data_IF_799641939948
#
_entry.id   IF_799641939948
#
_cell.length_a   1.000
_cell.length_b   1.000
_cell.length_c   1.000
_cell.angle_alpha   90.00
_cell.angle_beta   90.00
_cell.angle_gamma   90.00
#
_symmetry.space_group_name_H-M   'P 1'
#
loop_
_entity.id
_entity.type
_entity.pdbx_description
1 polymer ?
#
# COMPACT_ATOMS: atom_id res chain seq x y z
N UNK A 1 -9.34 9.54 -23.17
CA UNK A 1 -8.66 10.89 -23.21
C UNK A 1 -8.51 11.11 -21.78
N UNK A 2 -9.08 11.30 -20.84
CA UNK A 2 -8.81 11.23 -19.35
C UNK A 2 -7.66 10.40 -18.72
N UNK A 3 -7.96 8.60 -19.13
CA UNK A 3 -6.52 8.00 -19.14
C UNK A 3 -4.91 8.44 -19.29
N UNK A 4 -4.94 9.00 -20.42
CA UNK A 4 -3.40 9.91 -20.90
C UNK A 4 -3.41 10.90 -19.91
N UNK A 5 -4.46 12.28 -19.89
CA UNK A 5 -4.26 12.76 -19.08
C UNK A 5 -3.58 12.37 -17.66
N UNK A 6 -4.36 11.28 -17.05
CA UNK A 6 -4.09 11.26 -15.75
C UNK A 6 -2.45 10.62 -15.32
N UNK A 7 -2.23 9.37 -16.69
CA UNK A 7 -1.05 9.04 -16.61
C UNK A 7 0.30 10.23 -17.28
N UNK A 8 -0.21 11.14 -17.55
CA UNK A 8 0.91 11.98 -18.06
C UNK A 8 1.17 13.34 -16.61
N UNK A 9 -0.31 13.28 -16.11
CA UNK A 9 -0.11 13.87 -14.78
C UNK A 9 0.58 13.50 -13.57
N UNK A 10 0.70 11.97 -13.37
CA UNK A 10 0.80 11.35 -12.66
C UNK A 10 2.55 11.28 -12.81
N UNK A 11 3.24 10.58 -14.13
CA UNK A 11 4.53 11.13 -14.55
C UNK A 11 5.19 12.08 -14.41
N UNK A 12 4.33 12.99 -14.54
CA UNK A 12 4.99 14.55 -13.96
C UNK A 12 4.83 14.49 -12.34
N UNK A 13 3.99 14.19 -11.76
CA UNK A 13 4.44 13.87 -10.07
C UNK A 13 5.36 12.98 -9.60
N UNK A 14 5.38 12.02 -10.34
CA UNK A 14 6.48 10.63 -10.03
C UNK A 14 7.92 11.70 -10.33
N UNK A 15 7.99 11.87 -11.21
CA UNK A 15 9.03 12.77 -11.45
C UNK A 15 9.58 13.83 -10.22
N UNK A 16 8.47 14.98 -10.00
CA UNK A 16 8.71 15.83 -9.14
C UNK A 16 9.03 15.12 -7.57
N UNK A 17 8.44 13.97 -7.50
CA UNK A 17 8.79 13.76 -5.98
C UNK A 17 10.00 12.71 -6.00
N UNK A 18 10.56 12.10 -6.98
CA UNK A 18 11.93 12.09 -7.30
C UNK A 18 13.04 12.76 -7.14
N UNK A 19 12.85 14.01 -7.78
CA UNK A 19 13.99 15.01 -7.42
C UNK A 19 13.74 15.60 -5.72
N UNK A 20 12.76 15.57 -5.56
CA UNK A 20 12.80 15.55 -3.86
C UNK A 20 13.28 14.61 -3.27
N UNK A 21 13.21 13.45 -3.43
CA UNK A 21 13.37 11.61 -2.94
C UNK A 21 14.76 11.65 -2.65
N UNK A 22 15.05 12.26 -4.56
CA UNK A 22 16.69 12.40 -4.39
C UNK A 22 17.72 13.28 -3.10
N UNK A 23 17.39 13.87 -2.84
CA UNK A 23 17.95 14.57 -1.84
C UNK A 23 17.88 14.72 -0.14
N UNK A 24 17.14 13.47 -0.24
CA UNK A 24 16.82 12.95 1.23
C UNK A 24 18.10 12.02 1.48
N UNK A 25 18.81 12.95 2.96
CA UNK A 25 20.03 12.13 3.29
C UNK A 25 19.74 12.10 5.26
N UNK A 26 19.62 10.59 5.59
CA UNK A 26 19.17 10.90 6.91
C UNK A 26 20.02 10.89 7.92
N UNK A 27 20.28 11.72 8.56
CA UNK A 27 21.75 12.44 9.11
C UNK A 27 22.38 11.17 10.11
N UNK A 28 21.39 10.25 10.10
CA UNK A 28 22.26 8.51 10.95
C UNK A 28 21.70 7.90 9.49
N UNK A 29 22.54 7.09 8.67
CA UNK A 29 22.03 5.98 8.07
C UNK A 29 22.81 4.54 8.80
N UNK A 30 21.72 3.65 9.33
CA UNK A 30 22.35 2.50 9.87
C UNK A 30 22.21 1.26 8.91
N UNK A 31 20.99 1.64 7.94
CA UNK A 31 21.16 0.73 6.98
C UNK A 31 21.70 1.22 5.55
N UNK A 32 22.37 0.02 5.51
CA UNK A 32 23.16 -0.10 3.81
C UNK A 32 22.50 0.70 2.39
N UNK A 33 21.10 0.81 2.45
CA UNK A 33 20.33 1.12 1.33
C UNK A 33 19.92 2.54 1.17
N UNK A 34 19.91 2.86 2.61
CA UNK A 34 19.90 4.57 2.79
C UNK A 34 18.28 4.83 2.83
N UNK A 35 17.73 5.58 3.45
CA UNK A 35 16.35 5.91 3.72
C UNK A 35 15.58 6.50 1.95
N UNK A 36 16.08 6.89 0.99
CA UNK A 36 16.00 7.04 -0.50
C UNK A 36 15.54 6.02 -1.06
N UNK A 37 16.28 4.53 -0.90
CA UNK A 37 15.88 3.47 -1.77
C UNK A 37 14.35 3.43 -1.95
N UNK A 38 13.57 3.06 -0.41
CA UNK A 38 12.16 2.65 -0.47
C UNK A 38 11.64 3.45 -1.52
N UNK A 39 11.50 5.20 -1.31
CA UNK A 39 10.57 5.86 -1.89
C UNK A 39 10.94 5.91 -3.48
N UNK A 40 12.38 5.94 -3.80
CA UNK A 40 12.67 6.17 -5.05
C UNK A 40 12.20 4.68 -6.03
N UNK A 41 12.18 3.56 -5.24
CA UNK A 41 12.01 2.10 -5.64
C UNK A 41 9.92 2.61 -6.01
N UNK A 42 9.39 3.02 -5.41
CA UNK A 42 8.20 3.42 -5.51
C UNK A 42 7.75 4.17 -6.31
N UNK A 43 8.41 5.09 -6.84
CA UNK A 43 8.14 5.82 -7.58
C UNK A 43 8.37 5.74 -9.04
N UNK A 44 9.48 4.80 -9.04
CA UNK A 44 9.64 4.08 -10.24
C UNK A 44 8.83 3.08 -10.76
N UNK A 45 8.16 2.29 -10.06
CA UNK A 45 7.37 1.16 -10.26
C UNK A 45 5.98 2.20 -10.88
N UNK A 46 5.72 3.16 -10.07
CA UNK A 46 4.45 3.91 -10.10
C UNK A 46 4.70 5.12 -12.01
N UNK A 47 5.89 5.46 -11.77
CA UNK A 47 5.92 5.72 -13.09
C UNK A 47 6.31 4.82 -14.49
N UNK A 48 6.74 3.56 -14.07
CA UNK A 48 6.11 2.40 -15.13
C UNK A 48 5.59 2.25 -15.61
N UNK A 49 4.50 2.09 -14.43
CA UNK A 49 2.99 2.40 -14.95
C UNK A 49 2.19 2.83 -15.55
N UNK A 50 2.47 4.03 -15.32
CA UNK A 50 1.87 5.32 -15.89
C UNK A 50 2.60 5.21 -17.04
N UNK A 51 3.67 5.05 -17.78
CA UNK A 51 4.04 5.23 -19.15
C UNK A 51 3.56 4.11 -19.80
N UNK A 52 3.45 2.71 -19.30
CA UNK A 52 2.70 2.08 -19.33
C UNK A 52 1.33 2.60 -20.25
N UNK A 53 0.12 2.79 -19.26
CA UNK A 53 -0.91 3.63 -19.77
C UNK A 53 -0.66 4.39 -20.98
N UNK A 54 0.21 5.38 -20.87
CA UNK A 54 0.43 5.87 -22.23
C UNK A 54 0.55 5.95 -23.46
N UNK A 55 1.70 4.25 -23.35
CA UNK A 55 1.90 3.69 -24.69
C UNK A 55 0.91 2.56 -24.78
N UNK A 56 -0.15 2.40 -23.95
CA UNK A 56 -1.41 1.24 -24.45
C UNK A 56 -1.84 2.03 -25.64
N UNK A 57 -1.89 1.05 -26.36
CA UNK A 57 -2.51 1.07 -28.40
C UNK A 57 -3.91 1.93 -28.06
N UNK A 58 -4.13 2.97 -29.42
CA UNK A 58 -5.59 2.78 -29.11
C UNK A 58 -6.38 1.65 -29.87
N UNK A 59 -7.21 0.68 -29.39
CA UNK A 59 -8.38 -0.41 -29.66
C UNK A 59 -9.20 -0.53 -28.34
N UNK A 60 -8.95 -0.46 -26.89
CA UNK A 60 -10.24 -1.07 -26.51
C UNK A 60 -10.91 0.11 -26.38
N UNK A 61 -11.80 0.30 -26.42
CA UNK A 61 -12.92 1.31 -25.64
C UNK A 61 -12.73 1.70 -24.13
N UNK A 62 -12.48 2.96 -24.17
CA UNK A 62 -11.94 3.71 -22.45
C UNK A 62 -13.37 3.04 -21.88
N UNK A 63 -13.26 2.33 -20.58
CA UNK A 63 -14.92 2.42 -20.12
C UNK A 63 -15.55 3.47 -19.27
N UNK A 64 -16.67 3.65 -19.33
CA UNK A 64 -16.83 4.74 -18.65
C UNK A 64 -16.90 4.56 -17.51
N UNK A 65 -16.80 6.24 -16.73
CA UNK A 65 -16.58 6.16 -15.14
C UNK A 65 -17.86 6.17 -14.85
N UNK A 66 -17.63 4.81 -14.08
CA UNK A 66 -18.08 4.13 -13.24
C UNK A 66 -18.02 4.49 -11.74
N UNK A 67 -19.14 5.13 -11.40
CA UNK A 67 -19.02 5.77 -9.70
C UNK A 67 -19.33 4.76 -8.62
N UNK A 68 -19.90 3.50 -8.93
CA UNK A 68 -19.43 2.46 -7.49
C UNK A 68 -17.78 2.05 -8.16
N UNK A 69 -16.88 1.86 -8.76
CA UNK A 69 -15.87 1.10 -9.32
C UNK A 69 -14.98 2.53 -8.18
N UNK A 70 -15.51 4.06 -8.21
CA UNK A 70 -14.83 5.05 -7.89
C UNK A 70 -14.84 5.15 -6.44
N UNK A 71 -16.22 4.87 -5.99
CA UNK A 71 -16.15 4.67 -4.16
C UNK A 71 -15.76 3.32 -3.79
N UNK A 72 -15.39 2.40 -4.77
CA UNK A 72 -14.79 1.47 -3.85
C UNK A 72 -13.23 1.59 -3.93
N UNK A 73 -12.63 2.65 -4.86
CA UNK A 73 -11.26 2.46 -4.77
C UNK A 73 -10.62 3.54 -3.55
N UNK A 74 -12.21 5.14 -3.58
CA UNK A 74 -11.88 6.00 -2.25
C UNK A 74 -12.10 5.32 -0.58
N UNK A 75 -12.54 4.25 -1.10
CA UNK A 75 -13.18 3.37 0.64
C UNK A 75 -11.46 2.47 0.52
N UNK A 76 -10.81 1.52 -0.35
CA UNK A 76 -9.58 1.19 -0.24
C UNK A 76 -8.72 1.85 0.14
N UNK A 77 -8.66 2.87 -0.19
CA UNK A 77 -7.87 3.99 0.15
C UNK A 77 -7.88 4.92 1.75
N UNK A 78 -9.20 5.04 1.90
CA UNK A 78 -9.68 5.01 3.10
C UNK A 78 -9.25 3.90 4.69
N UNK A 79 -9.51 2.43 3.65
CA UNK A 79 -8.94 1.58 4.62
C UNK A 79 -7.41 1.61 4.70
N UNK A 80 -6.36 1.43 3.57
CA UNK A 80 -5.25 1.53 4.04
C UNK A 80 -4.66 2.97 4.89
N UNK A 81 -5.40 3.88 4.82
CA UNK A 81 -4.82 5.18 5.58
C UNK A 81 -5.27 4.65 7.24
N UNK A 82 -6.38 3.89 7.09
CA UNK A 82 -6.77 3.44 8.40
C UNK A 82 -5.99 2.45 8.86
N UNK A 83 -5.61 1.86 8.03
CA UNK A 83 -4.74 0.79 8.57
C UNK A 83 -2.96 1.30 8.66
N UNK A 84 -2.40 2.47 8.37
CA UNK A 84 -1.37 3.02 8.72
C UNK A 84 -1.28 4.05 9.96
N UNK A 85 -2.57 4.74 10.11
CA UNK A 85 -2.71 5.33 11.66
C UNK A 85 -3.14 3.99 12.37
N UNK A 86 -3.72 3.07 12.63
CA UNK A 86 -3.74 2.12 13.44
C UNK A 86 -2.63 1.35 13.75
N UNK A 87 -1.66 1.26 12.75
CA UNK A 87 -0.56 0.32 12.96
C UNK A 87 0.11 0.60 14.12
N UNK A 88 0.33 1.61 14.64
CA UNK A 88 1.20 1.68 15.62
C UNK A 88 0.43 1.41 16.75
N UNK A 89 -0.98 2.05 16.71
CA UNK A 89 -1.46 1.92 18.41
C UNK A 89 -1.83 0.09 18.34
N UNK A 90 -2.45 -0.33 17.55
CA UNK A 90 -2.92 -1.65 17.53
C UNK A 90 -2.16 -2.95 17.12
N UNK A 91 -0.86 -2.39 16.95
CA UNK A 91 0.17 -3.60 16.22
C UNK A 91 -0.21 -4.04 15.07
N UNK A 92 0.71 -4.67 14.20
CA UNK A 92 1.12 -5.41 12.97
C UNK A 92 0.06 -6.31 12.86
N UNK A 93 0.09 -7.11 13.80
CA UNK A 93 -1.34 -8.63 13.24
C UNK A 93 -2.57 -8.42 13.41
N UNK A 94 -3.44 -7.28 14.26
CA UNK A 94 -4.48 -6.96 14.67
C UNK A 94 -4.72 -5.76 13.47
N UNK A 95 -3.78 -4.72 13.04
CA UNK A 95 -3.88 -3.80 11.80
C UNK A 95 -4.06 -4.64 10.69
N UNK A 96 -3.11 -5.29 10.63
CA UNK A 96 -3.06 -6.40 9.41
C UNK A 96 -4.42 -7.12 8.81
N UNK A 97 -4.87 -7.84 10.11
CA UNK A 97 -6.05 -8.94 9.95
C UNK A 97 -7.09 -8.00 9.68
N UNK A 98 -7.67 -6.85 10.14
CA UNK A 98 -8.46 -5.91 10.50
C UNK A 98 -8.65 -5.17 8.50
N UNK A 99 -7.26 -4.53 7.97
CA UNK A 99 -7.22 -4.18 6.94
C UNK A 99 -7.58 -5.39 5.56
N UNK A 100 -6.79 -6.63 6.11
CA UNK A 100 -7.01 -7.42 5.11
C UNK A 100 -8.83 -8.66 5.45
N UNK A 101 -9.04 -8.15 6.36
CA UNK A 101 -11.01 -7.91 6.48
C UNK A 101 -11.60 -7.07 5.49
N UNK A 102 -11.29 -5.69 5.93
CA UNK A 102 -12.00 -4.50 5.20
C UNK A 102 -11.76 -4.69 3.91
N UNK A 103 -10.52 -4.86 2.73
CA UNK A 103 -10.42 -5.30 1.95
C UNK A 103 -11.49 -6.72 1.59
N UNK A 104 -11.32 -7.55 1.74
CA UNK A 104 -12.15 -8.63 1.69
C UNK A 104 -13.77 -8.17 1.44
N UNK A 105 -13.87 -7.79 1.99
CA UNK A 105 -15.05 -6.84 2.32
C UNK A 105 -15.59 -6.27 0.82
N UNK A 106 -14.78 -5.35 0.68
CA UNK A 106 -14.44 -4.25 -0.17
C UNK A 106 -15.00 -5.00 -1.87
N UNK A 107 -14.05 -5.97 -1.79
CA UNK A 107 -13.86 -6.73 -3.10
C UNK A 107 -14.82 -7.82 -3.32
N UNK A 108 -16.13 -7.76 -2.28
CA UNK A 108 -17.47 -8.42 -2.28
C UNK A 108 -17.48 -10.00 -1.75
N UNK A 109 -16.33 -10.01 -1.16
CA UNK A 109 -15.97 -11.30 -0.25
C UNK A 109 -17.08 -11.68 0.83
N UNK A 110 -17.14 -12.69 0.90
CA UNK A 110 -17.95 -13.40 2.23
C UNK A 110 -17.62 -12.88 3.24
N UNK A 111 -18.06 -12.62 4.16
CA UNK A 111 -18.37 -12.27 5.85
C UNK A 111 -17.37 -12.94 6.66
N UNK A 112 -17.39 -14.47 6.38
CA UNK A 112 -16.79 -15.22 7.56
C UNK A 112 -15.05 -15.56 6.71
N UNK A 113 -14.98 -15.99 5.23
CA UNK A 113 -13.92 -15.97 4.61
C UNK A 113 -12.96 -14.61 4.96
N UNK A 114 -13.68 -13.44 4.58
CA UNK A 114 -12.87 -12.19 4.80
C UNK A 114 -12.04 -12.24 6.06
N UNK A 115 -13.42 -12.26 7.52
CA UNK A 115 -12.28 -12.79 8.44
C UNK A 115 -11.01 -13.75 8.99
N UNK A 116 -11.67 -14.85 8.15
CA UNK A 116 -10.61 -16.04 8.03
C UNK A 116 -9.31 -15.30 7.45
N UNK A 117 -9.10 -14.71 6.11
CA UNK A 117 -8.53 -14.76 5.56
C UNK A 117 -7.60 -13.53 6.01
N UNK A 118 -8.38 -12.45 6.87
CA UNK A 118 -7.80 -11.23 7.54
C UNK A 118 -6.99 -11.72 8.70
N UNK A 119 -7.46 -12.82 9.41
CA UNK A 119 -6.52 -13.28 9.97
C UNK A 119 -5.31 -13.88 10.16
N UNK A 120 -5.73 -14.84 9.31
CA UNK A 120 -4.64 -15.94 8.62
C UNK A 120 -3.34 -14.96 8.04
N UNK A 121 -3.94 -13.91 7.09
CA UNK A 121 -2.71 -13.07 6.71
C UNK A 121 -2.48 -12.42 7.73
N UNK A 122 -2.74 -11.97 8.37
CA UNK A 122 -1.95 -10.94 9.34
C UNK A 122 -1.06 -11.94 10.23
N UNK A 123 -1.54 -13.26 10.55
CA UNK A 123 -0.53 -13.89 11.26
C UNK A 123 0.39 -14.44 10.67
N UNK A 124 0.39 -14.96 9.66
CA UNK A 124 1.40 -15.52 8.75
C UNK A 124 2.50 -14.32 8.08
N UNK A 125 1.66 -13.13 7.82
CA UNK A 125 2.60 -12.28 7.73
C UNK A 125 3.89 -11.96 8.79
N UNK A 126 2.95 -11.77 9.82
CA UNK A 126 3.79 -11.53 11.20
C UNK A 126 4.99 -12.47 11.17
N UNK A 127 4.64 -14.09 11.66
CA UNK A 127 5.87 -15.21 11.16
C UNK A 127 6.51 -14.57 9.88
N UNK A 128 6.31 -14.14 8.69
CA UNK A 128 7.32 -13.89 8.06
C UNK A 128 8.05 -13.24 8.54
N UNK A 129 7.86 -11.98 8.75
CA UNK A 129 8.39 -10.67 9.25
C UNK A 129 9.36 -10.61 10.50
N UNK A 130 8.76 -11.28 11.72
CA UNK A 130 9.42 -12.14 12.80
C UNK A 130 10.46 -12.85 12.59
N UNK A 131 10.13 -14.86 12.22
CA UNK A 131 10.85 -15.46 12.15
C UNK A 131 12.10 -14.97 10.77
N UNK A 132 12.10 -14.98 9.26
CA UNK A 132 12.29 -14.74 8.14
C UNK A 132 13.19 -13.47 8.32
N UNK A 133 12.62 -12.51 8.21
CA UNK A 133 13.11 -11.48 8.15
C UNK A 133 13.79 -10.60 9.02
N UNK A 134 13.39 -11.35 10.13
CA UNK A 134 14.16 -10.45 11.50
C UNK A 134 13.99 -9.04 11.66
N UNK A 135 12.27 -8.41 11.61
CA UNK A 135 12.18 -7.26 11.27
C UNK A 135 11.36 -6.47 12.56
N UNK A 136 11.84 -6.22 13.54
CA UNK A 136 10.91 -5.24 14.88
C UNK A 136 9.84 -5.12 13.99
N UNK A 137 8.52 -5.42 14.39
CA UNK A 137 7.27 -5.23 14.18
C UNK A 137 6.59 -4.12 15.60
N UNK A 138 5.64 -3.46 15.70
CA UNK A 138 5.18 -3.03 16.84
C UNK A 138 4.14 -4.32 16.78
N UNK A 139 4.35 -5.03 18.24
CA UNK A 139 2.89 -5.39 18.86
C UNK A 139 1.99 -4.80 19.45
N UNK A 140 1.79 -3.76 19.39
CA UNK A 140 0.63 -2.67 19.88
C UNK A 140 0.14 -3.45 21.40
N UNK A 141 -1.05 -3.20 21.38
CA UNK A 141 -1.68 -3.88 22.53
C UNK A 141 -1.50 -5.11 22.80
N UNK A 142 -0.72 -5.94 21.82
CA UNK A 142 -0.69 -7.21 21.99
C UNK A 142 0.33 -7.58 23.14
N UNK A 143 1.54 -6.51 23.84
CA UNK A 143 2.13 -6.24 24.11
C UNK A 143 1.99 -5.68 25.66
N UNK A 144 0.95 -5.45 25.65
CA UNK A 144 -0.06 -5.71 27.10
C UNK A 144 -0.43 -7.00 27.70
N UNK A 145 -0.64 -8.37 26.83
CA UNK A 145 -0.64 -9.61 27.09
C UNK A 145 0.42 -10.06 27.64
N UNK A 146 1.47 -9.89 27.02
CA UNK A 146 3.03 -10.24 27.57
C UNK A 146 3.96 -10.32 28.78
N UNK A 147 3.43 -8.77 29.60
CA UNK A 147 3.48 -8.34 30.49
C UNK A 147 2.97 -8.74 31.49
#
# INVERSE_FOLDING_TARGET
MYVRVFAAAWLLACAGLALLAWGFEAPFAYDPVGPRAYPLLLLFLMACGAAWLLFKPHGEPTPAFDRAKAQRAVLCVLALLAYALLFEILGFVISTALAGFALGLLFNGRLWPSVISGVLLGVLLYGLFDYLLDVPLPLGLLRLLES
#
